data_IF_274796466842
#
_entry.id   IF_274796466842
#
_cell.length_a   1.000
_cell.length_b   1.000
_cell.length_c   1.000
_cell.angle_alpha   90.00
_cell.angle_beta   90.00
_cell.angle_gamma   90.00
#
_symmetry.space_group_name_H-M   'P 1'
#
loop_
_entity.id
_entity.type
_entity.pdbx_description
1 polymer ?
#
# COMPACT_ATOMS: atom_id res chain seq x y z
N UNK A 1 -18.24 13.41 -26.10
CA UNK A 1 -17.69 12.29 -25.58
C UNK A 1 -18.22 12.08 -24.15
N UNK A 2 -19.16 10.99 -23.88
CA UNK A 2 -19.31 10.77 -22.71
C UNK A 2 -18.27 10.35 -21.50
N UNK A 3 -18.02 10.95 -20.64
CA UNK A 3 -17.14 10.29 -19.43
C UNK A 3 -18.05 9.70 -18.39
N UNK A 4 -17.97 8.80 -17.95
CA UNK A 4 -18.88 8.16 -16.80
C UNK A 4 -18.01 8.43 -15.51
N UNK A 5 -19.09 9.00 -14.64
CA UNK A 5 -18.62 9.29 -13.39
C UNK A 5 -17.97 8.00 -12.79
N UNK A 6 -16.99 8.72 -12.27
CA UNK A 6 -15.86 8.36 -11.49
C UNK A 6 -14.59 7.76 -12.36
N UNK A 7 -14.84 8.02 -13.62
CA UNK A 7 -13.54 8.03 -14.67
C UNK A 7 -12.37 9.07 -13.72
N UNK A 8 -11.60 8.60 -14.04
CA UNK A 8 -9.98 9.43 -14.21
C UNK A 8 -9.71 10.31 -15.74
N UNK A 9 -9.92 11.42 -15.58
CA UNK A 9 -9.38 12.23 -16.64
C UNK A 9 -8.32 13.00 -16.55
N UNK A 10 -7.65 14.00 -18.18
CA UNK A 10 -6.82 14.80 -17.82
C UNK A 10 -7.54 15.63 -18.48
N UNK A 11 -7.61 16.83 -18.27
CA UNK A 11 -8.13 18.03 -18.55
C UNK A 11 -7.26 19.04 -18.59
N UNK A 12 -7.06 19.56 -20.21
CA UNK A 12 -5.94 20.57 -20.53
C UNK A 12 -6.63 21.59 -21.64
N UNK A 13 -6.18 22.92 -21.54
CA UNK A 13 -6.42 24.07 -21.86
C UNK A 13 -8.50 24.45 -21.53
N UNK A 14 -7.79 24.75 -19.65
CA UNK A 14 -9.33 24.64 -18.90
C UNK A 14 -8.93 26.47 -18.49
N UNK A 15 -9.94 26.99 -18.32
CA UNK A 15 -10.24 28.65 -17.69
C UNK A 15 -10.24 28.30 -16.44
N UNK A 16 -9.50 28.91 -15.35
CA UNK A 16 -9.99 29.21 -14.14
C UNK A 16 -10.70 30.40 -13.49
N UNK A 17 -11.82 30.59 -13.12
CA UNK A 17 -12.45 31.41 -12.86
C UNK A 17 -12.75 31.27 -10.60
N UNK A 18 -12.78 32.63 -10.25
CA UNK A 18 -13.30 32.89 -9.19
C UNK A 18 -14.49 33.72 -8.86
N UNK A 19 -15.55 32.39 -8.23
CA UNK A 19 -16.83 33.36 -8.17
C UNK A 19 -17.55 33.04 -6.96
N UNK A 20 -17.78 33.93 -6.21
CA UNK A 20 -17.98 34.20 -4.40
C UNK A 20 -16.89 33.28 -3.78
N UNK A 21 -15.68 33.46 -3.83
CA UNK A 21 -14.87 32.93 -2.95
C UNK A 21 -14.83 31.76 -3.52
N UNK A 22 -15.13 31.19 -4.26
CA UNK A 22 -14.85 29.73 -4.78
C UNK A 22 -14.19 29.79 -6.39
N UNK A 23 -13.11 28.94 -6.10
CA UNK A 23 -12.28 28.35 -7.56
C UNK A 23 -12.77 27.15 -8.05
N UNK A 24 -13.27 27.79 -9.53
CA UNK A 24 -14.33 26.87 -10.24
C UNK A 24 -13.31 26.69 -11.75
N UNK A 25 -13.42 25.84 -12.43
CA UNK A 25 -12.35 25.20 -13.88
C UNK A 25 -13.88 25.00 -14.99
N UNK A 26 -13.61 26.05 -16.14
CA UNK A 26 -14.62 26.10 -16.85
C UNK A 26 -13.72 25.71 -18.27
N UNK A 27 -14.89 25.04 -19.15
CA UNK A 27 -14.21 24.58 -20.34
C UNK A 27 -14.71 25.28 -21.07
N UNK A 28 -13.93 25.09 -22.38
CA UNK A 28 -14.12 26.19 -23.68
C UNK A 28 -14.23 24.95 -24.66
N UNK A 29 -14.27 25.81 -26.10
CA UNK A 29 -14.49 24.87 -27.45
C UNK A 29 -12.55 24.52 -27.73
N UNK A 30 -11.80 24.91 -27.04
CA UNK A 30 -10.57 24.80 -26.72
C UNK A 30 -9.95 23.88 -26.04
N UNK A 31 -11.04 22.97 -25.14
CA UNK A 31 -10.72 22.48 -23.99
C UNK A 31 -10.29 21.05 -24.46
N UNK A 32 -9.18 20.15 -24.39
CA UNK A 32 -8.89 18.90 -24.58
C UNK A 32 -9.43 17.95 -22.95
N UNK A 33 -10.27 17.37 -23.06
CA UNK A 33 -10.55 16.46 -22.03
C UNK A 33 -10.31 14.78 -22.76
N UNK A 34 -9.56 14.05 -21.76
CA UNK A 34 -9.03 12.49 -22.43
C UNK A 34 -8.92 11.58 -20.90
N UNK A 35 -9.62 10.61 -21.37
CA UNK A 35 -9.55 9.76 -20.40
C UNK A 35 -8.31 9.03 -20.54
N UNK A 36 -8.17 8.97 -18.80
CA UNK A 36 -6.52 8.13 -18.51
C UNK A 36 -7.28 7.00 -17.12
N UNK A 37 -6.14 6.40 -17.36
CA UNK A 37 -5.87 5.30 -16.05
C UNK A 37 -5.67 5.93 -14.99
N UNK A 38 -6.93 5.31 -13.91
CA UNK A 38 -6.48 5.55 -12.63
C UNK A 38 -4.74 5.35 -12.54
N UNK A 39 -4.44 6.88 -11.87
CA UNK A 39 -2.83 6.19 -11.28
C UNK A 39 -2.79 6.08 -10.24
N UNK A 40 -1.30 5.12 -10.53
CA UNK A 40 -0.82 4.65 -9.22
C UNK A 40 -0.42 5.74 -7.92
N UNK A 41 -1.01 4.98 -6.85
CA UNK A 41 -1.29 5.33 -5.53
C UNK A 41 0.23 5.23 -4.82
N UNK A 42 1.70 5.66 -4.59
CA UNK A 42 2.34 5.44 -3.72
C UNK A 42 2.92 5.98 -2.49
N UNK A 43 2.07 5.72 -1.67
CA UNK A 43 2.13 5.89 -0.02
C UNK A 43 2.50 4.96 1.01
N UNK A 44 3.43 5.53 1.97
CA UNK A 44 3.92 4.59 2.96
C UNK A 44 2.50 4.68 4.05
N UNK A 45 2.32 3.38 4.57
CA UNK A 45 1.29 2.82 5.44
C UNK A 45 1.89 2.01 6.45
N UNK A 46 0.73 2.09 7.83
CA UNK A 46 1.11 1.45 8.73
C UNK A 46 -0.50 0.65 8.77
N UNK A 47 -0.17 -0.75 8.60
CA UNK A 47 -1.34 -2.00 8.55
C UNK A 47 -1.49 -2.06 10.18
N UNK A 48 -2.54 -2.00 10.16
CA UNK A 48 -3.25 -2.49 11.90
C UNK A 48 -4.24 -3.55 11.50
N UNK A 49 -4.75 -3.79 11.05
CA UNK A 49 -5.57 -4.74 10.99
C UNK A 49 -5.63 -5.75 9.44
N UNK A 50 -6.01 -6.96 9.35
CA UNK A 50 -6.50 -7.65 8.21
C UNK A 50 -7.78 -8.64 8.16
N UNK A 51 -8.16 -8.79 7.12
CA UNK A 51 -9.24 -9.78 7.07
C UNK A 51 -9.25 -10.71 5.53
N UNK A 52 -9.72 -11.63 5.69
CA UNK A 52 -9.84 -13.02 4.94
C UNK A 52 -10.63 -12.47 4.12
N UNK A 53 -9.87 -11.90 2.47
CA UNK A 53 -11.34 -11.69 1.61
C UNK A 53 -11.30 -13.15 0.52
N UNK A 54 -12.76 -13.93 0.14
CA UNK A 54 -12.76 -14.51 -0.72
C UNK A 54 -11.92 -14.40 -2.13
N UNK A 55 -11.71 -15.48 -2.53
CA UNK A 55 -10.57 -15.85 -3.71
C UNK A 55 -9.02 -15.33 -3.95
N UNK A 56 -8.53 -15.46 -3.04
CA UNK A 56 -7.08 -15.72 -2.16
C UNK A 56 -6.03 -14.37 -2.16
N UNK A 57 -6.98 -13.35 -1.69
CA UNK A 57 -6.88 -12.06 -1.43
C UNK A 57 -7.31 -11.42 -0.04
N UNK A 58 -6.26 -10.80 0.79
CA UNK A 58 -6.78 -10.04 2.01
C UNK A 58 -7.04 -8.77 1.89
N UNK A 59 -7.81 -8.27 2.82
CA UNK A 59 -8.14 -6.54 3.03
C UNK A 59 -7.09 -6.58 3.86
N UNK A 60 -6.27 -5.46 4.05
CA UNK A 60 -5.71 -4.63 5.10
C UNK A 60 -5.79 -3.43 5.25
N UNK A 61 -6.24 -3.20 6.60
CA UNK A 61 -6.83 -2.07 7.00
C UNK A 61 -5.47 -1.12 7.17
N UNK A 62 -4.98 -0.06 7.08
CA UNK A 62 -4.12 1.06 7.16
C UNK A 62 -4.59 1.85 7.76
N UNK A 63 -3.28 2.59 9.01
CA UNK A 63 -3.66 3.77 9.71
C UNK A 63 -3.32 4.90 9.40
N UNK A 64 -3.76 6.08 8.90
CA UNK A 64 -3.00 7.11 7.96
C UNK A 64 -3.18 8.05 9.09
N UNK A 65 -2.30 9.05 9.28
CA UNK A 65 -1.84 10.10 10.83
C UNK A 65 -3.11 11.31 10.60
N UNK A 66 -3.87 11.38 9.39
CA UNK A 66 -5.24 11.99 9.34
C UNK A 66 -6.26 11.24 10.33
N UNK A 67 -6.53 10.45 10.95
CA UNK A 67 -7.33 9.51 11.64
C UNK A 67 -8.37 9.09 10.61
N UNK A 68 -7.51 8.45 9.43
CA UNK A 68 -8.70 7.86 8.28
C UNK A 68 -8.24 6.34 8.26
N UNK A 69 -8.67 5.53 7.98
CA UNK A 69 -8.15 4.06 8.14
C UNK A 69 -8.92 3.19 7.18
N UNK A 70 -7.99 3.80 5.45
CA UNK A 70 -8.40 3.35 4.35
C UNK A 70 -8.20 1.53 4.07
N UNK A 71 -9.27 0.65 3.78
CA UNK A 71 -8.69 -0.61 3.01
C UNK A 71 -8.34 -0.98 1.92
N UNK A 72 -6.93 -1.79 1.63
CA UNK A 72 -6.64 -2.31 0.73
C UNK A 72 -6.54 -3.54 0.74
N UNK A 73 -6.85 -4.22 -1.02
CA UNK A 73 -6.71 -5.29 -1.14
C UNK A 73 -5.44 -5.82 -1.66
N UNK A 74 -4.93 -7.20 -1.37
CA UNK A 74 -4.08 -7.66 -1.85
C UNK A 74 -3.93 -8.85 -2.12
N UNK A 75 -3.42 -9.13 -3.27
CA UNK A 75 -3.07 -11.12 -3.33
C UNK A 75 -2.29 -11.75 -2.41
N UNK A 76 -2.43 -12.72 -2.09
CA UNK A 76 -1.94 -14.00 -0.78
C UNK A 76 -0.55 -14.04 -1.21
N UNK A 77 0.06 -14.24 -2.66
CA UNK A 77 0.94 -14.21 -3.34
C UNK A 77 2.48 -13.11 -3.26
N UNK A 78 1.46 -11.97 -3.25
CA UNK A 78 2.43 -10.51 -3.05
C UNK A 78 2.62 -10.31 -1.93
N UNK A 79 1.88 -10.62 -1.06
CA UNK A 79 1.64 -10.62 0.41
C UNK A 79 3.20 -11.15 1.06
N UNK A 80 3.07 -12.63 0.82
CA UNK A 80 3.95 -13.99 1.22
C UNK A 80 5.40 -13.49 0.59
N UNK A 81 5.36 -13.20 -0.61
CA UNK A 81 6.95 -12.41 -1.09
C UNK A 81 7.28 -12.00 -0.06
N UNK A 82 6.49 -10.66 0.21
CA UNK A 82 6.99 -9.53 0.95
C UNK A 82 7.38 -9.77 2.37
N UNK A 83 6.54 -10.59 2.97
CA UNK A 83 6.83 -11.13 4.30
C UNK A 83 7.66 -12.22 4.05
N UNK A 84 8.22 -12.82 3.65
CA UNK A 84 9.44 -13.67 3.17
C UNK A 84 8.77 -15.13 3.78
N UNK A 85 7.43 -15.85 3.51
CA UNK A 85 6.80 -17.10 3.79
C UNK A 85 6.03 -17.86 2.96
N UNK A 86 5.72 -18.46 2.96
CA UNK A 86 4.75 -19.33 2.55
C UNK A 86 2.96 -18.40 2.58
N UNK A 87 2.46 -18.98 1.15
CA UNK A 87 0.64 -18.80 1.40
C UNK A 87 -0.19 -18.83 2.23
N UNK A 88 0.54 -20.20 2.55
CA UNK A 88 -0.47 -20.52 3.82
C UNK A 88 0.07 -20.09 5.20
N UNK A 89 1.06 -19.18 5.20
CA UNK A 89 1.83 -18.85 6.75
C UNK A 89 1.23 -17.34 6.71
N UNK A 90 0.89 -16.73 5.41
CA UNK A 90 1.02 -15.58 5.40
C UNK A 90 0.11 -14.46 6.56
N UNK A 91 -1.27 -15.06 7.04
CA UNK A 91 -1.95 -14.70 8.31
C UNK A 91 -1.33 -14.91 9.92
N UNK A 92 -0.81 -16.01 10.19
CA UNK A 92 -0.05 -16.43 10.89
C UNK A 92 1.17 -15.20 10.81
N UNK A 93 1.69 -15.03 10.18
CA UNK A 93 2.67 -14.24 10.34
C UNK A 93 2.27 -12.10 10.12
N UNK A 94 1.30 -12.49 10.19
CA UNK A 94 -0.04 -10.87 10.22
C UNK A 94 -0.42 -10.61 11.27
N UNK A 95 -0.63 -11.94 12.04
CA UNK A 95 -0.92 -11.83 13.78
C UNK A 95 0.13 -11.48 14.70
N UNK A 96 1.17 -12.21 14.03
CA UNK A 96 2.45 -11.72 15.23
C UNK A 96 3.26 -10.29 14.75
N UNK A 97 3.25 -9.89 13.16
CA UNK A 97 3.86 -8.66 12.97
C UNK A 97 2.94 -7.40 13.01
N UNK A 98 1.68 -7.49 12.87
CA UNK A 98 0.95 -6.16 13.36
C UNK A 98 1.04 -4.97 14.69
N UNK A 99 1.32 -4.28 14.39
CA UNK A 99 1.16 -3.27 13.31
C UNK A 99 2.44 -3.29 12.06
N UNK A 100 1.95 -3.29 11.08
CA UNK A 100 3.23 -3.46 9.77
C UNK A 100 3.60 -2.29 9.26
N UNK A 101 4.68 -1.57 9.08
CA UNK A 101 5.00 -0.22 8.37
C UNK A 101 5.27 -1.04 6.84
N UNK A 102 4.78 -0.48 6.09
CA UNK A 102 5.42 -0.45 4.68
C UNK A 102 4.90 0.58 3.68
N UNK A 103 5.75 0.46 2.52
CA UNK A 103 5.50 1.34 1.47
C UNK A 103 4.80 0.22 0.38
N UNK A 104 3.72 1.64 0.04
CA UNK A 104 2.85 0.17 -1.03
C UNK A 104 2.67 1.28 -2.41
N UNK A 105 2.79 0.54 -3.28
CA UNK A 105 1.95 1.20 -4.81
C UNK A 105 0.73 0.61 -5.13
N UNK A 106 -0.28 1.16 -5.35
CA UNK A 106 -1.80 0.82 -4.89
C UNK A 106 -2.21 1.56 -6.63
N UNK A 107 -3.78 0.67 -6.79
CA UNK A 107 -3.95 1.41 -8.02
C UNK A 107 -5.39 1.33 -7.71
N UNK A 108 -6.00 2.41 -7.34
CA UNK A 108 -6.98 2.63 -6.57
C UNK A 108 -7.29 2.24 -5.30
N UNK A 109 -7.57 1.14 -4.83
CA UNK A 109 -7.34 -0.09 -3.77
C UNK A 109 -7.07 -1.43 -3.62
N UNK A 110 -6.47 -2.00 -5.15
CA UNK A 110 -5.55 -3.27 -5.34
C UNK A 110 -4.41 -2.60 -4.80
N UNK A 111 -3.20 -3.23 -4.14
CA UNK A 111 -2.00 -3.18 -3.98
C UNK A 111 -1.45 -4.15 -5.00
N UNK A 112 -0.61 -3.78 -5.60
CA UNK A 112 0.42 -4.42 -7.04
C UNK A 112 1.95 -4.49 -6.67
N UNK A 113 2.21 -3.66 -5.75
CA UNK A 113 3.58 -3.46 -5.21
C UNK A 113 3.37 -3.26 -3.70
N UNK A 114 4.34 -4.11 -3.36
CA UNK A 114 4.77 -3.80 -1.14
C UNK A 114 6.06 -4.03 -1.11
N UNK A 115 6.70 -3.09 -0.01
CA UNK A 115 7.80 -3.33 0.67
C UNK A 115 7.73 -2.90 2.12
N UNK A 116 8.04 -4.09 3.05
CA UNK A 116 7.66 -4.04 4.32
C UNK A 116 8.71 -3.63 4.83
N UNK A 117 8.34 -2.38 5.72
CA UNK A 117 9.99 -1.71 6.07
C UNK A 117 9.93 -2.88 7.07
N UNK A 118 11.13 -3.53 7.41
CA UNK A 118 12.07 -4.62 8.47
C UNK A 118 12.20 -3.69 9.77
N UNK A 119 11.03 -3.25 10.81
CA UNK A 119 11.83 -2.97 11.88
C UNK A 119 13.03 -4.10 12.36
N UNK A 120 13.89 -3.88 12.15
CA UNK A 120 15.26 -5.01 12.61
C UNK A 120 14.68 -5.27 14.34
N UNK A 121 14.00 -5.62 14.78
CA UNK A 121 13.86 -6.19 16.40
C UNK A 121 15.24 -7.08 15.95
N UNK A 122 16.14 -6.93 16.63
CA UNK A 122 17.39 -7.81 16.99
C UNK A 122 17.02 -8.93 17.25
N UNK A 123 17.23 -9.78 16.92
CA UNK A 123 17.57 -11.27 16.90
C UNK A 123 18.70 -11.21 17.72
N UNK A 124 19.12 -10.54 19.03
CA UNK A 124 19.77 -10.93 19.92
C UNK A 124 19.43 -13.03 20.28
N UNK A 125 20.21 -13.44 18.92
CA UNK A 125 19.91 -14.97 19.09
C UNK A 125 21.53 -14.90 20.07
N UNK A 126 20.96 -14.92 21.45
CA UNK A 126 21.94 -15.69 21.79
C UNK A 126 22.93 -16.90 21.33
N UNK A 127 24.20 -15.92 21.19
CA UNK A 127 25.55 -16.92 20.58
C UNK A 127 25.87 -17.85 21.47
N UNK A 128 25.37 -19.06 21.32
CA UNK A 128 25.75 -20.50 22.05
C UNK A 128 27.24 -19.99 21.99
N UNK A 129 27.85 -20.28 23.44
CA UNK A 129 28.95 -19.85 23.95
C UNK A 129 29.71 -21.07 23.47
N UNK A 130 30.02 -21.16 22.27
CA UNK A 130 31.08 -22.52 21.74
C UNK A 130 32.15 -22.05 22.25
N UNK A 131 32.61 -22.74 23.45
CA UNK A 131 33.55 -23.63 24.36
C UNK A 131 34.90 -24.15 23.27
N UNK A 132 35.42 -23.38 22.79
CA UNK A 132 36.48 -23.60 21.69
C UNK A 132 38.15 -24.26 22.74
N UNK A 133 38.10 -25.15 23.66
CA UNK A 133 38.96 -25.90 24.27
C UNK A 133 40.45 -25.83 23.62
N UNK A 134 41.47 -24.76 23.45
CA UNK A 134 42.52 -25.38 22.74
C UNK A 134 43.53 -25.94 23.62
N UNK A 135 43.58 -27.07 23.61
CA UNK A 135 44.69 -27.90 24.39
C UNK A 135 45.80 -27.62 23.28
N UNK A 136 47.04 -27.41 23.81
CA UNK A 136 48.49 -27.30 23.50
C UNK A 136 49.10 -28.55 23.39
N UNK A 137 49.89 -29.18 22.47
CA UNK A 137 50.97 -29.97 22.91
C UNK A 137 52.36 -28.93 22.52
#
# INVERSE_FOLDING_TARGET
>A
MKTPVGSHVEITNVIVQVYNEEKSVSTTSRTKLMQIAAPDIVKSITFIAFEAAENGCLSLMGDLDDGDYPEFIIKLDLLARALKCKSNEVEARLMVKLPLKADIKAKEKEINQIQIEQTIFGCNTLLGQRVARKQKP
#
